data_IF_073045013652
#
_entry.id   IF_073045013652
#
_cell.length_a   1.000
_cell.length_b   1.000
_cell.length_c   1.000
_cell.angle_alpha   90.00
_cell.angle_beta   90.00
_cell.angle_gamma   90.00
#
_symmetry.space_group_name_H-M   'P 1'
#
loop_
_entity.id
_entity.type
_entity.pdbx_description
1 polymer ?
#
# COMPACT_ATOMS: atom_id res chain seq x y z
N UNK A 1 -0.11 7.12 31.27
CA UNK A 1 0.78 6.54 32.05
C UNK A 1 1.61 6.35 31.16
N UNK A 2 2.97 7.49 31.00
CA UNK A 2 4.35 7.71 30.87
C UNK A 2 4.45 9.07 32.20
N UNK A 3 5.24 9.10 33.15
CA UNK A 3 4.94 9.83 34.17
C UNK A 3 6.36 10.51 33.91
N UNK A 4 7.01 11.90 33.61
CA UNK A 4 7.94 12.28 33.63
C UNK A 4 7.99 13.30 35.04
N UNK A 5 8.71 12.42 36.12
CA UNK A 5 9.11 13.00 37.25
C UNK A 5 10.32 13.62 37.35
N UNK A 6 10.36 14.89 37.12
CA UNK A 6 11.62 15.89 37.31
C UNK A 6 11.94 15.86 38.67
N UNK A 7 12.58 15.73 39.52
CA UNK A 7 12.81 16.08 40.90
C UNK A 7 13.25 16.92 40.63
N UNK A 8 13.89 17.76 42.52
CA UNK A 8 13.56 19.26 42.75
C UNK A 8 15.61 19.55 42.50
N UNK A 9 15.84 21.19 42.83
CA UNK A 9 17.07 21.54 42.27
C UNK A 9 17.03 22.30 44.03
N UNK A 10 17.93 21.67 44.54
CA UNK A 10 18.01 22.15 45.78
C UNK A 10 18.03 23.54 46.46
N UNK A 11 17.66 23.57 47.46
CA UNK A 11 17.55 24.66 48.53
C UNK A 11 19.09 25.31 48.66
N UNK A 12 19.18 26.37 48.14
CA UNK A 12 20.73 27.86 48.33
C UNK A 12 20.04 28.83 49.23
N UNK A 13 20.05 28.88 50.49
CA UNK A 13 19.66 29.82 51.34
C UNK A 13 21.10 31.05 50.88
N UNK A 14 20.24 32.15 50.66
CA UNK A 14 21.03 33.75 50.25
C UNK A 14 19.97 34.78 50.82
N UNK A 15 20.44 35.93 51.78
CA UNK A 15 19.36 36.72 52.63
C UNK A 15 19.31 37.72 51.07
N UNK A 16 18.61 38.39 51.32
CA UNK A 16 18.55 39.57 50.17
C UNK A 16 19.64 40.70 50.87
N UNK A 17 20.49 40.68 49.99
CA UNK A 17 21.61 42.19 49.73
C UNK A 17 20.69 43.26 48.89
N UNK A 18 20.48 44.17 49.31
CA UNK A 18 19.63 44.90 48.24
C UNK A 18 20.73 45.16 47.50
N UNK A 19 20.17 45.04 46.18
CA UNK A 19 20.57 45.95 44.46
C UNK A 19 19.43 47.11 44.40
N UNK A 20 19.56 47.99 44.32
CA UNK A 20 18.67 49.10 43.78
C UNK A 20 19.23 49.00 42.33
N UNK A 21 18.35 47.81 41.24
CA UNK A 21 18.60 48.27 40.06
C UNK A 21 17.86 49.30 39.35
N UNK A 22 18.03 50.72 39.40
CA UNK A 22 17.85 52.17 38.69
C UNK A 22 17.59 51.64 36.92
N UNK A 23 16.48 51.08 36.93
CA UNK A 23 16.32 51.31 35.17
C UNK A 23 16.68 52.35 34.72
N UNK A 24 17.37 52.92 33.62
CA UNK A 24 17.68 53.99 33.20
C UNK A 24 16.61 53.95 32.00
N UNK A 25 16.50 55.44 31.97
CA UNK A 25 15.39 55.51 30.19
C UNK A 25 15.42 54.52 29.05
N UNK A 26 16.82 54.41 29.13
CA UNK A 26 17.32 53.76 28.10
C UNK A 26 17.08 52.35 28.05
N UNK A 27 16.43 51.34 29.49
CA UNK A 27 16.40 50.12 29.59
C UNK A 27 14.73 50.05 29.31
N UNK A 28 14.04 51.17 29.39
CA UNK A 28 12.21 51.16 29.60
C UNK A 28 12.33 51.38 28.05
N UNK A 29 12.51 51.87 27.41
CA UNK A 29 12.75 51.76 25.83
C UNK A 29 12.84 50.60 25.23
N UNK A 30 13.85 50.02 25.34
CA UNK A 30 14.54 48.91 24.64
C UNK A 30 13.03 47.83 25.09
N UNK A 31 12.90 47.35 26.48
CA UNK A 31 11.70 46.30 26.94
C UNK A 31 10.20 46.88 26.18
N UNK A 32 10.48 47.94 25.82
CA UNK A 32 9.13 48.80 25.28
C UNK A 32 9.10 48.83 23.88
N UNK A 33 9.91 48.57 22.96
CA UNK A 33 10.71 47.84 21.23
C UNK A 33 10.11 46.55 21.39
N UNK A 34 11.16 45.91 22.42
CA UNK A 34 10.92 44.32 22.57
C UNK A 34 9.28 43.82 22.00
N UNK A 35 8.45 44.69 23.35
CA UNK A 35 7.22 43.77 23.66
C UNK A 35 6.35 44.24 22.49
N UNK A 36 6.75 45.23 21.53
CA UNK A 36 6.22 45.86 20.19
C UNK A 36 6.32 45.53 19.13
N UNK A 37 7.63 44.42 19.25
CA UNK A 37 8.34 43.53 17.99
C UNK A 37 8.00 42.06 18.39
N UNK A 38 7.91 41.51 19.58
CA UNK A 38 6.62 40.10 19.96
C UNK A 38 5.52 40.23 19.43
N UNK A 39 4.56 41.43 19.81
CA UNK A 39 3.25 41.52 19.72
C UNK A 39 3.56 41.92 18.44
N UNK A 40 3.84 42.20 17.47
CA UNK A 40 3.39 42.46 15.89
C UNK A 40 3.61 40.58 15.92
N UNK A 41 4.73 40.71 16.04
CA UNK A 41 5.45 38.89 15.12
C UNK A 41 4.40 38.16 15.46
N UNK A 42 3.32 38.10 16.75
CA UNK A 42 2.09 37.22 16.87
C UNK A 42 0.88 37.19 16.00
N UNK A 43 0.85 38.69 16.27
CA UNK A 43 0.16 39.50 14.87
C UNK A 43 0.08 38.95 13.50
N UNK A 44 1.47 38.67 13.39
CA UNK A 44 1.56 38.46 11.85
C UNK A 44 1.43 37.07 11.79
N UNK A 45 2.18 36.06 12.81
CA UNK A 45 1.66 34.89 12.77
C UNK A 45 0.28 33.99 12.88
N UNK A 46 -0.23 34.73 13.58
CA UNK A 46 -1.55 34.40 13.60
C UNK A 46 -2.55 34.82 12.44
N UNK A 47 -2.33 35.72 11.44
CA UNK A 47 -2.81 36.28 10.27
C UNK A 47 -2.50 35.02 9.41
N UNK A 48 -1.09 34.73 9.12
CA UNK A 48 -1.05 33.40 8.21
C UNK A 48 -1.46 31.90 8.71
N UNK A 49 -1.48 31.61 9.78
CA UNK A 49 -2.54 30.23 10.18
C UNK A 49 -3.85 30.41 9.50
N UNK A 50 -4.79 31.52 9.15
CA UNK A 50 -6.22 31.47 8.68
C UNK A 50 -6.06 31.25 7.68
N UNK A 51 -5.14 31.52 6.81
CA UNK A 51 -5.45 31.44 5.30
C UNK A 51 -4.96 30.15 4.86
N UNK A 52 -4.67 28.89 5.69
CA UNK A 52 -4.01 27.69 5.43
C UNK A 52 -5.03 27.35 5.51
N UNK A 53 -6.30 27.06 6.43
CA UNK A 53 -7.45 26.86 7.12
C UNK A 53 -8.07 27.13 5.55
N UNK A 54 -8.75 27.40 4.54
CA UNK A 54 -9.83 27.27 3.64
C UNK A 54 -9.50 26.86 2.21
N UNK A 55 -8.51 25.99 2.46
CA UNK A 55 -8.07 25.62 0.61
C UNK A 55 -8.99 23.88 0.79
N UNK A 56 -9.82 23.63 1.74
CA UNK A 56 -10.61 22.38 1.35
C UNK A 56 -11.85 22.92 -0.22
N UNK A 57 -11.36 22.36 -1.13
CA UNK A 57 -12.07 22.21 -2.22
C UNK A 57 -12.89 20.86 -1.95
N UNK A 58 -14.59 21.38 -1.76
CA UNK A 58 -14.90 19.97 -1.63
C UNK A 58 -15.57 19.45 -3.09
N UNK A 59 -14.71 18.68 -3.44
CA UNK A 59 -14.77 17.79 -4.85
C UNK A 59 -16.20 16.77 -4.69
N UNK A 60 -17.05 17.49 -5.51
CA UNK A 60 -17.94 16.61 -5.87
C UNK A 60 -18.11 15.26 -6.83
N UNK A 61 -17.81 14.24 -6.02
CA UNK A 61 -17.65 13.03 -7.67
C UNK A 61 -19.20 13.11 -7.91
N UNK A 62 -18.92 12.67 -9.57
CA UNK A 62 -20.20 12.79 -10.51
C UNK A 62 -21.05 11.79 -9.77
N UNK A 63 -22.33 11.85 -9.88
CA UNK A 63 -23.14 10.53 -9.54
C UNK A 63 -23.21 9.54 -10.78
N UNK A 64 -22.24 8.26 -10.40
CA UNK A 64 -22.60 7.44 -11.62
C UNK A 64 -23.83 6.33 -11.30
N UNK A 65 -24.40 6.33 -12.49
CA UNK A 65 -25.73 5.62 -12.64
C UNK A 65 -25.09 4.05 -11.86
N UNK A 66 -25.96 3.49 -10.57
CA UNK A 66 -25.45 2.11 -11.22
C UNK A 66 -25.73 1.13 -11.68
N UNK A 67 -26.18 1.43 -13.07
CA UNK A 67 -26.68 0.37 -14.08
C UNK A 67 -26.51 1.64 -15.67
N UNK A 68 -26.05 1.58 -16.71
CA UNK A 68 -26.37 2.62 -17.98
C UNK A 68 -27.50 1.81 -18.41
N UNK A 69 -28.27 2.26 -18.72
CA UNK A 69 -29.13 1.41 -19.96
C UNK A 69 -28.95 0.60 -21.20
N UNK A 70 -27.48 1.00 -21.53
CA UNK A 70 -27.13 0.30 -22.44
C UNK A 70 -25.91 -1.02 -21.84
N UNK A 71 -26.13 -0.96 -20.81
CA UNK A 71 -24.87 -1.73 -20.18
C UNK A 71 -25.14 -3.05 -21.31
N UNK A 72 -24.13 -4.29 -21.33
CA UNK A 72 -23.93 -5.27 -21.96
C UNK A 72 -24.54 -6.40 -20.49
N UNK A 73 -24.56 -7.51 -21.12
CA UNK A 73 -25.29 -8.48 -20.49
C UNK A 73 -24.20 -9.21 -19.40
N UNK A 74 -24.31 -9.11 -18.22
CA UNK A 74 -23.23 -9.67 -16.97
C UNK A 74 -22.44 -10.69 -17.58
N UNK A 75 -20.98 -10.83 -17.17
CA UNK A 75 -20.22 -11.68 -17.74
C UNK A 75 -19.76 -12.51 -16.54
N UNK A 76 -19.78 -13.61 -17.28
CA UNK A 76 -19.24 -15.40 -16.19
C UNK A 76 -18.01 -14.56 -15.06
N UNK A 77 -18.60 -14.83 -13.86
CA UNK A 77 -17.54 -14.51 -12.69
C UNK A 77 -15.93 -15.52 -13.29
N UNK A 78 -16.02 -16.48 -14.33
CA UNK A 78 -15.06 -17.14 -14.40
C UNK A 78 -13.90 -17.29 -15.75
N UNK A 79 -15.06 -15.57 -16.26
CA UNK A 79 -14.43 -15.53 -17.31
C UNK A 79 -13.15 -15.69 -17.75
N UNK A 80 -12.47 -15.09 -16.68
CA UNK A 80 -11.01 -15.00 -16.63
C UNK A 80 -10.46 -16.56 -16.76
N UNK A 81 -10.50 -17.21 -17.86
CA UNK A 81 -10.06 -18.80 -17.88
C UNK A 81 -8.69 -18.72 -18.31
N UNK A 82 -7.73 -19.52 -17.60
CA UNK A 82 -6.46 -19.93 -18.12
C UNK A 82 -6.14 -21.59 -19.04
N UNK A 83 -5.99 -21.01 -20.42
CA UNK A 83 -5.20 -21.61 -21.16
C UNK A 83 -4.00 -22.35 -21.22
N UNK A 84 -3.22 -23.17 -20.10
CA UNK A 84 -1.96 -24.06 -19.58
C UNK A 84 -2.23 -24.98 -20.55
N UNK A 85 -0.71 -24.71 -21.69
CA UNK A 85 -0.48 -26.17 -22.08
C UNK A 85 0.39 -27.38 -21.38
N UNK A 86 -0.61 -28.52 -21.68
CA UNK A 86 -0.08 -29.78 -20.73
C UNK A 86 1.24 -30.04 -20.43
N UNK A 87 1.98 -30.13 -21.78
CA UNK A 87 2.67 -30.40 -21.58
C UNK A 87 3.80 -29.58 -19.87
N UNK A 88 3.54 -28.68 -19.65
CA UNK A 88 4.01 -27.18 -18.63
C UNK A 88 3.31 -27.16 -17.30
N UNK A 89 2.25 -28.37 -17.37
CA UNK A 89 1.46 -27.91 -15.94
C UNK A 89 1.57 -28.20 -15.07
N UNK A 90 3.17 -29.03 -15.09
CA UNK A 90 4.24 -28.79 -13.66
C UNK A 90 5.25 -28.02 -13.19
N UNK A 91 5.04 -26.97 -14.41
CA UNK A 91 5.92 -25.98 -14.53
C UNK A 91 5.60 -24.67 -13.83
N UNK A 92 4.03 -24.25 -14.40
CA UNK A 92 3.01 -23.59 -13.75
C UNK A 92 2.40 -23.89 -12.31
N UNK A 93 1.93 -25.34 -12.44
CA UNK A 93 1.03 -25.23 -10.87
C UNK A 93 2.36 -25.93 -9.83
N UNK A 94 3.68 -26.64 -9.77
CA UNK A 94 4.41 -27.31 -9.26
C UNK A 94 3.94 -28.67 -9.38
N UNK A 95 4.56 -29.22 -8.38
CA UNK A 95 4.28 -30.46 -7.62
C UNK A 95 3.82 -30.83 -6.52
N UNK A 96 3.11 -31.92 -5.95
CA UNK A 96 2.33 -31.87 -4.33
C UNK A 96 3.58 -31.90 -3.49
N UNK A 97 4.83 -31.49 -3.44
CA UNK A 97 5.79 -31.47 -2.88
C UNK A 97 6.47 -29.93 -2.81
N UNK A 98 6.25 -29.20 -4.15
CA UNK A 98 7.09 -27.92 -4.02
C UNK A 98 6.08 -27.42 -5.34
N UNK A 99 5.07 -26.86 -4.70
CA UNK A 99 3.62 -26.07 -5.39
C UNK A 99 4.66 -24.71 -6.04
N UNK A 100 4.01 -24.18 -7.12
CA UNK A 100 3.85 -22.78 -7.57
C UNK A 100 3.31 -22.28 -6.92
N UNK A 101 3.79 -21.42 -6.11
CA UNK A 101 3.27 -20.23 -4.95
C UNK A 101 2.88 -19.10 -5.42
N UNK A 102 3.62 -18.32 -6.35
CA UNK A 102 2.81 -17.53 -7.63
C UNK A 102 1.37 -18.05 -8.26
N UNK A 103 1.42 -18.88 -9.02
CA UNK A 103 0.43 -19.28 -9.70
C UNK A 103 -0.77 -19.59 -8.61
N UNK A 104 -0.98 -20.42 -7.47
CA UNK A 104 -1.26 -20.34 -6.21
C UNK A 104 -2.07 -19.16 -5.85
N UNK A 105 -0.84 -17.80 -5.63
CA UNK A 105 -1.31 -16.98 -5.17
C UNK A 105 -2.63 -16.11 -6.15
N UNK A 106 -2.27 -16.29 -7.51
CA UNK A 106 -2.40 -15.74 -8.57
C UNK A 106 -4.47 -16.51 -8.63
N UNK A 107 -4.34 -17.50 -8.73
CA UNK A 107 -5.50 -18.25 -8.96
C UNK A 107 -6.79 -17.43 -7.70
N UNK A 108 -5.88 -17.32 -5.88
CA UNK A 108 -6.35 -16.93 -5.07
C UNK A 108 -6.47 -15.77 -4.87
N UNK A 109 -6.11 -14.64 -5.53
CA UNK A 109 -6.43 -13.30 -6.14
C UNK A 109 -7.42 -13.35 -6.58
N UNK A 110 -7.47 -14.00 -8.13
CA UNK A 110 -8.72 -13.98 -8.50
C UNK A 110 -10.33 -14.76 -8.07
N UNK A 111 -10.46 -15.60 -7.18
CA UNK A 111 -11.30 -15.88 -6.57
C UNK A 111 -11.47 -14.85 -5.53
N UNK A 112 -10.87 -13.51 -4.87
CA UNK A 112 -11.00 -12.48 -4.11
C UNK A 112 -11.76 -11.78 -5.02
N UNK A 113 -11.35 -11.30 -6.47
CA UNK A 113 -12.02 -10.46 -6.91
C UNK A 113 -13.44 -10.91 -7.43
N UNK A 114 -13.68 -11.97 -7.86
CA UNK A 114 -14.58 -12.81 -8.71
C UNK A 114 -15.43 -13.18 -7.80
N UNK A 115 -15.18 -13.90 -6.79
CA UNK A 115 -15.77 -14.54 -5.65
C UNK A 115 -16.00 -16.32 -6.03
N UNK A 116 -15.17 -16.66 -7.65
CA UNK A 116 -15.51 -17.66 -8.34
C UNK A 116 -14.09 -18.03 -9.11
N UNK A 117 -13.10 -19.11 -8.85
CA UNK A 117 -11.97 -19.81 -9.36
C UNK A 117 -12.12 -19.08 -10.67
N UNK A 118 -11.05 -19.15 -11.64
CA UNK A 118 -10.87 -19.32 -13.28
C UNK A 118 -10.95 -20.49 -13.45
N UNK A 119 -11.54 -21.01 -14.67
CA UNK A 119 -11.21 -22.11 -15.26
C UNK A 119 -10.16 -22.34 -15.82
N UNK A 120 -9.56 -23.26 -15.59
CA UNK A 120 -8.49 -24.16 -16.55
C UNK A 120 -8.40 -24.74 -17.44
N UNK A 121 -8.02 -24.46 -18.83
CA UNK A 121 -8.15 -25.87 -19.58
C UNK A 121 -6.63 -26.01 -19.80
N UNK A 122 -6.37 -27.77 -19.22
CA UNK A 122 -5.16 -28.15 -19.91
C UNK A 122 -5.65 -28.46 -21.33
N UNK A 123 -4.64 -27.51 -22.20
CA UNK A 123 -4.36 -28.20 -23.43
C UNK A 123 -3.43 -27.62 -24.51
N UNK A 124 -3.72 -26.82 -25.52
CA UNK A 124 -2.63 -26.35 -26.32
C UNK A 124 -2.12 -27.60 -27.77
N UNK A 125 -1.16 -27.11 -28.33
CA UNK A 125 -1.04 -27.83 -29.31
C UNK A 125 0.32 -29.26 -28.30
N UNK A 126 0.49 -29.08 -27.47
CA UNK A 126 1.33 -29.93 -26.75
C UNK A 126 0.19 -31.49 -26.78
N UNK A 127 -1.14 -30.99 -26.28
CA UNK A 127 -2.27 -32.28 -26.47
C UNK A 127 -2.10 -33.60 -27.02
N UNK A 128 -1.95 -33.22 -28.50
CA UNK A 128 -1.98 -33.52 -29.58
C UNK A 128 -0.85 -34.36 -29.51
N UNK A 129 0.40 -34.61 -28.97
CA UNK A 129 1.32 -35.33 -28.97
C UNK A 129 1.61 -36.23 -27.90
N UNK A 130 0.65 -36.00 -26.79
CA UNK A 130 0.06 -36.43 -25.43
C UNK A 130 -0.35 -38.09 -25.47
N UNK A 131 0.30 -39.17 -24.44
CA UNK A 131 -0.24 -40.06 -24.24
C UNK A 131 -0.84 -40.68 -23.28
N UNK A 132 -1.87 -41.15 -22.91
CA UNK A 132 -2.18 -41.29 -21.25
C UNK A 132 -1.18 -42.37 -21.07
N UNK A 133 -0.91 -43.30 -20.05
CA UNK A 133 -0.36 -43.77 -19.88
C UNK A 133 -0.63 -44.18 -17.67
N UNK A 134 -1.21 -45.17 -17.58
CA UNK A 134 -1.57 -45.56 -16.25
C UNK A 134 -0.90 -45.80 -15.16
N UNK A 135 0.47 -46.56 -15.57
CA UNK A 135 1.46 -46.61 -14.98
C UNK A 135 2.95 -46.09 -15.34
N UNK A 136 2.87 -44.35 -15.92
CA UNK A 136 3.74 -43.53 -16.70
C UNK A 136 3.78 -43.03 -14.89
N UNK A 137 4.84 -41.97 -14.86
CA UNK A 137 5.29 -41.43 -14.16
C UNK A 137 4.92 -39.84 -14.36
N UNK A 138 4.58 -38.82 -13.40
CA UNK A 138 4.25 -37.81 -13.57
C UNK A 138 4.55 -37.07 -14.59
N UNK A 139 3.63 -36.05 -15.08
CA UNK A 139 3.90 -35.31 -16.26
C UNK A 139 5.08 -35.20 -16.89
N UNK A 140 5.66 -35.94 -18.11
CA UNK A 140 7.04 -36.50 -18.22
C UNK A 140 6.77 -34.98 -19.60
N UNK A 141 7.84 -34.60 -19.68
CA UNK A 141 8.29 -33.39 -21.09
C UNK A 141 9.41 -34.29 -21.83
N UNK A 142 8.68 -34.65 -22.95
CA UNK A 142 10.27 -34.99 -24.04
C UNK A 142 10.13 -34.58 -25.00
N UNK A 143 11.08 -33.45 -25.30
CA UNK A 143 12.10 -32.84 -26.21
C UNK A 143 12.81 -33.28 -26.84
N UNK A 144 12.81 -32.78 -28.13
CA UNK A 144 13.87 -33.11 -29.90
C UNK A 144 15.32 -32.55 -29.50
N UNK A 145 16.19 -32.83 -29.78
CA UNK A 145 17.61 -31.74 -30.30
C UNK A 145 17.75 -30.49 -30.20
N UNK A 146 16.31 -30.22 -31.10
CA UNK A 146 16.12 -28.99 -31.56
C UNK A 146 15.19 -28.01 -30.59
N UNK A 147 14.66 -28.70 -28.91
CA UNK A 147 14.12 -27.99 -28.47
C UNK A 147 12.65 -28.15 -28.48
N UNK A 148 12.19 -28.73 -29.71
CA UNK A 148 10.75 -29.02 -29.62
C UNK A 148 10.20 -30.23 -28.96
N UNK A 149 9.25 -30.06 -28.25
CA UNK A 149 7.85 -30.55 -27.58
C UNK A 149 7.39 -31.78 -28.39
N UNK A 150 7.56 -33.13 -28.52
CA UNK A 150 7.28 -34.19 -29.39
C UNK A 150 6.65 -35.39 -28.53
N UNK A 151 6.69 -35.28 -27.36
CA UNK A 151 5.64 -36.65 -26.26
C UNK A 151 5.19 -35.67 -24.99
N UNK A 152 4.41 -35.26 -24.72
CA UNK A 152 3.98 -35.49 -22.90
C UNK A 152 3.53 -36.76 -22.50
N UNK A 153 3.39 -36.82 -21.31
CA UNK A 153 2.41 -38.09 -21.07
C UNK A 153 1.58 -37.77 -19.62
#
# INVERSE_FOLDING_TARGET
MVVLVVRPCDQADRRPRGYKYSATNSDVHCLQLCLRMLLKAHLLCACSVWEAVFASQLVTLPKISSRPSNASQILDRSLASLSIEFAFLDVFGGNNSNPNILTRELMQRLVERTGVGPDIRPGGITIDSSVFSEHGPSLLLAENPSGGIYRST
#
